data_IF_154294178933
#
_entry.id   IF_154294178933
#
_cell.length_a   1.000
_cell.length_b   1.000
_cell.length_c   1.000
_cell.angle_alpha   90.00
_cell.angle_beta   90.00
_cell.angle_gamma   90.00
#
_symmetry.space_group_name_H-M   'P 1'
#
loop_
_entity.id
_entity.type
_entity.pdbx_description
1 polymer ?
#
# COMPACT_ATOMS: atom_id res chain seq x y z
N UNK A 1 -9.31 33.00 2.31
CA UNK A 1 -8.15 32.57 2.39
C UNK A 1 -7.27 33.43 1.88
N UNK A 2 -6.44 33.96 2.27
CA UNK A 2 -5.32 34.57 1.67
C UNK A 2 -5.07 34.57 0.22
N UNK A 3 -4.93 35.41 -0.94
CA UNK A 3 -5.02 34.44 -2.55
C UNK A 3 -3.37 34.22 -2.72
N UNK A 4 -2.38 33.98 -1.89
CA UNK A 4 -1.15 33.82 -2.13
C UNK A 4 -0.88 32.03 -1.06
N UNK A 5 -1.93 31.79 -0.81
CA UNK A 5 -1.46 30.61 0.64
C UNK A 5 -2.23 29.49 -0.09
N UNK A 6 -0.86 28.68 -0.31
CA UNK A 6 -1.28 27.01 -1.26
C UNK A 6 -1.97 26.47 -0.63
N UNK A 7 -1.01 26.02 0.78
CA UNK A 7 -0.90 25.36 1.97
C UNK A 7 -2.93 25.20 1.85
N UNK A 8 -3.30 26.33 1.96
CA UNK A 8 -4.75 26.41 2.78
C UNK A 8 -5.76 26.15 0.81
N UNK A 9 -5.31 26.39 -0.48
CA UNK A 9 -5.89 25.59 -1.06
C UNK A 9 -5.66 23.89 -1.52
N UNK A 10 -4.18 23.63 -0.72
CA UNK A 10 -4.45 22.18 -0.73
C UNK A 10 -5.21 21.13 0.15
N UNK A 11 -5.76 22.50 1.00
CA UNK A 11 -6.63 21.27 2.43
C UNK A 11 -7.74 21.65 2.14
N UNK A 12 -8.26 22.59 1.04
CA UNK A 12 -9.48 23.08 0.57
C UNK A 12 -9.70 21.83 -0.29
N UNK A 13 -8.87 21.34 -1.25
CA UNK A 13 -8.72 20.20 -1.76
C UNK A 13 -9.11 19.54 -1.88
N UNK A 14 -8.39 18.86 -0.53
CA UNK A 14 -8.33 17.75 0.24
C UNK A 14 -9.63 17.25 1.01
N UNK A 15 -10.05 18.23 1.58
CA UNK A 15 -11.20 18.12 1.86
C UNK A 15 -12.44 18.50 1.19
N UNK A 16 -12.56 18.69 -0.11
CA UNK A 16 -13.64 18.61 -1.00
C UNK A 16 -12.90 17.50 -1.81
N UNK A 17 -12.15 17.03 -1.87
CA UNK A 17 -12.19 15.62 -2.22
C UNK A 17 -13.18 14.31 -1.22
N UNK A 18 -12.43 14.37 -0.28
CA UNK A 18 -13.03 13.69 0.52
C UNK A 18 -15.07 13.57 0.77
N UNK A 19 -15.38 14.95 0.41
CA UNK A 19 -16.87 15.57 0.20
C UNK A 19 -17.21 14.74 -1.20
N UNK A 20 -16.45 14.14 -1.78
CA UNK A 20 -16.89 14.21 -4.00
C UNK A 20 -17.09 15.13 -4.53
N UNK A 21 -16.95 16.40 -3.43
CA UNK A 21 -16.78 17.59 -4.66
C UNK A 21 -15.12 17.30 -5.75
N UNK A 22 -15.33 17.07 -6.60
CA UNK A 22 -13.97 16.82 -7.43
C UNK A 22 -14.29 17.86 -8.48
N UNK A 23 -14.89 18.40 -9.14
CA UNK A 23 -15.02 19.35 -9.78
C UNK A 23 -14.04 20.65 -9.13
N UNK A 24 -14.77 20.85 -7.93
CA UNK A 24 -13.71 21.91 -6.79
C UNK A 24 -12.82 21.66 -6.14
N UNK A 25 -12.70 20.64 -6.34
CA UNK A 25 -10.98 19.68 -5.66
C UNK A 25 -10.19 20.39 -6.71
N UNK A 26 -10.78 19.89 -7.88
CA UNK A 26 -9.29 20.09 -8.96
C UNK A 26 -9.24 21.54 -8.95
N UNK A 27 -10.32 22.54 -9.19
CA UNK A 27 -10.12 24.03 -9.35
C UNK A 27 -8.86 24.64 -7.66
N UNK A 28 -9.16 23.85 -6.46
CA UNK A 28 -8.62 24.40 -5.25
C UNK A 28 -6.81 23.71 -5.40
N UNK A 29 -6.82 22.83 -6.16
CA UNK A 29 -5.35 22.06 -6.79
C UNK A 29 -4.58 23.09 -8.03
N UNK A 30 -5.35 23.29 -8.69
CA UNK A 30 -5.01 24.44 -9.75
C UNK A 30 -4.50 26.09 -9.21
N UNK A 31 -5.16 26.06 -8.01
CA UNK A 31 -5.08 27.19 -7.45
C UNK A 31 -3.87 27.34 -6.87
N UNK A 32 -3.82 26.04 -6.22
CA UNK A 32 -2.13 25.69 -5.41
C UNK A 32 -1.54 25.54 -6.10
N UNK A 33 -1.11 24.94 -7.00
CA UNK A 33 -0.07 24.87 -8.11
C UNK A 33 0.44 26.06 -8.86
N UNK A 34 -0.57 27.06 -9.20
CA UNK A 34 -0.53 28.07 -9.61
C UNK A 34 0.40 28.85 -8.38
N UNK A 35 0.45 28.81 -6.62
CA UNK A 35 1.29 29.57 -6.21
C UNK A 35 2.67 28.30 -5.89
N UNK A 36 2.39 27.48 -5.84
CA UNK A 36 3.68 26.31 -5.69
C UNK A 36 3.48 25.51 -6.97
N UNK A 37 4.39 25.66 -8.08
CA UNK A 37 4.16 25.15 -9.07
C UNK A 37 4.62 23.78 -9.41
N UNK A 38 5.96 23.56 -8.23
CA UNK A 38 6.43 22.24 -8.28
C UNK A 38 6.38 21.21 -6.78
N UNK A 39 4.77 21.83 -6.59
CA UNK A 39 4.25 20.61 -5.59
C UNK A 39 3.99 19.31 -6.19
N UNK A 40 4.81 18.34 -5.68
CA UNK A 40 4.78 16.50 -6.34
C UNK A 40 3.00 16.12 -5.73
N UNK A 41 3.08 16.31 -4.11
CA UNK A 41 1.79 16.26 -3.38
C UNK A 41 0.64 16.43 -3.92
N UNK A 42 0.74 18.09 -4.29
CA UNK A 42 -0.90 18.88 -5.06
C UNK A 42 -0.84 18.35 -6.56
N UNK A 43 0.50 18.08 -7.16
CA UNK A 43 0.44 17.25 -8.70
C UNK A 43 -0.19 16.26 -8.74
N UNK A 44 0.22 15.13 -7.65
CA UNK A 44 -0.44 13.76 -7.99
C UNK A 44 -2.42 14.18 -7.41
N UNK A 45 -2.46 14.65 -6.72
CA UNK A 45 -3.69 14.71 -5.82
C UNK A 45 -4.60 15.46 -7.30
N UNK A 46 -4.01 16.55 -8.17
CA UNK A 46 -4.70 17.05 -9.50
C UNK A 46 -4.55 15.63 -10.50
N UNK A 47 -3.53 15.08 -10.60
CA UNK A 47 -3.55 14.40 -11.68
C UNK A 47 -4.48 13.06 -11.27
N UNK A 48 -5.03 12.35 -10.31
CA UNK A 48 -5.66 11.60 -9.68
C UNK A 48 -7.61 12.47 -9.83
N UNK A 49 -7.45 13.51 -9.90
CA UNK A 49 -9.16 14.61 -10.37
C UNK A 49 -8.76 14.46 -11.53
N UNK A 50 -7.94 14.29 -12.51
CA UNK A 50 -8.09 14.67 -14.06
C UNK A 50 -7.92 13.19 -14.97
N UNK A 51 -7.85 12.32 -14.20
CA UNK A 51 -7.57 11.10 -14.70
C UNK A 51 -6.10 10.86 -15.46
N UNK A 52 -5.49 11.80 -15.15
CA UNK A 52 -3.73 11.34 -15.54
C UNK A 52 -3.15 10.54 -15.08
N UNK A 53 -2.69 9.48 -15.79
CA UNK A 53 -2.37 8.12 -15.26
C UNK A 53 -0.73 8.27 -14.39
N UNK A 54 -0.51 8.03 -13.67
CA UNK A 54 1.26 7.75 -13.16
C UNK A 54 1.44 6.22 -12.84
N UNK A 55 2.98 6.41 -13.11
CA UNK A 55 3.54 4.75 -12.26
C UNK A 55 3.12 4.66 -10.66
N UNK A 56 3.80 5.60 -10.28
CA UNK A 56 3.65 5.41 -8.39
C UNK A 56 3.40 6.83 -8.30
N UNK A 57 2.77 6.76 -6.71
CA UNK A 57 2.57 8.12 -5.98
C UNK A 57 3.81 8.89 -5.02
N UNK A 58 3.99 10.17 -5.33
CA UNK A 58 5.56 10.87 -4.72
C UNK A 58 5.47 10.01 -3.75
N UNK A 59 6.75 9.81 -3.17
CA UNK A 59 7.24 9.71 -1.94
C UNK A 59 6.89 10.34 -0.67
N UNK A 60 7.08 11.54 -1.31
CA UNK A 60 6.29 12.77 -0.54
C UNK A 60 5.08 12.74 -0.18
N UNK A 61 4.42 12.36 -1.00
CA UNK A 61 2.78 12.17 -1.19
C UNK A 61 2.56 11.20 0.24
N UNK A 62 3.01 10.11 0.26
CA UNK A 62 2.53 9.09 1.14
C UNK A 62 3.60 8.93 2.11
N UNK A 63 4.25 9.38 2.57
CA UNK A 63 4.95 9.99 3.93
C UNK A 63 4.23 11.19 4.43
N UNK A 64 3.90 12.20 3.63
CA UNK A 64 3.02 13.42 4.12
C UNK A 64 1.77 12.92 4.54
N UNK A 65 0.77 11.75 4.13
CA UNK A 65 -0.27 11.26 4.36
C UNK A 65 -0.19 10.71 6.05
N UNK A 66 1.07 9.53 5.49
CA UNK A 66 1.17 8.59 6.99
C UNK A 66 1.61 9.24 8.04
N UNK A 67 2.74 10.40 8.33
CA UNK A 67 3.05 10.64 9.30
C UNK A 67 2.41 11.44 9.98
N UNK A 68 1.28 12.22 9.06
CA UNK A 68 0.10 13.16 10.05
C UNK A 68 -0.93 11.97 10.65
N UNK A 69 -0.94 10.72 9.80
CA UNK A 69 -2.65 9.71 10.38
C UNK A 69 -2.05 9.02 10.85
N UNK A 70 -0.57 8.96 11.19
CA UNK A 70 0.27 7.52 12.00
C UNK A 70 -0.69 7.36 13.81
N UNK A 71 -1.05 8.66 14.69
CA UNK A 71 -1.51 8.75 16.11
C UNK A 71 -3.47 8.21 15.96
N UNK A 72 -3.98 7.94 14.67
CA UNK A 72 -5.33 7.87 14.69
C UNK A 72 -5.66 6.99 13.71
N UNK A 73 -4.43 5.87 13.09
CA UNK A 73 -4.43 5.40 11.84
C UNK A 73 -5.25 3.83 12.25
N UNK A 74 -5.34 3.19 13.47
CA UNK A 74 -5.81 2.17 13.91
C UNK A 74 -7.22 2.13 14.42
N UNK A 75 -7.24 3.58 15.05
CA UNK A 75 -9.30 3.66 15.41
C UNK A 75 -9.73 3.89 14.05
N UNK A 76 -8.89 4.50 13.72
CA UNK A 76 -9.90 5.13 12.00
C UNK A 76 -9.81 3.80 11.03
N UNK A 77 -9.16 3.15 11.13
CA UNK A 77 -8.79 1.79 9.79
C UNK A 77 -9.75 0.74 10.73
N UNK A 78 -8.99 -0.08 11.98
CA UNK A 78 -9.72 -0.98 12.84
C UNK A 78 -11.31 -0.38 13.11
N UNK A 79 -11.86 0.13 13.97
CA UNK A 79 -12.62 0.90 14.53
C UNK A 79 -13.79 1.11 13.47
N UNK A 80 -13.59 1.81 12.74
CA UNK A 80 -14.58 2.86 11.63
C UNK A 80 -14.74 2.07 10.39
N UNK A 81 -13.54 1.59 9.94
CA UNK A 81 -13.71 1.37 8.36
C UNK A 81 -13.16 -0.52 8.41
N UNK A 82 -13.89 -1.06 9.41
CA UNK A 82 -13.68 -2.40 9.34
C UNK A 82 -12.74 -2.91 8.55
N UNK A 83 -11.87 -2.98 8.57
CA UNK A 83 -10.21 -3.28 7.94
C UNK A 83 -10.04 -5.02 8.86
N UNK A 84 -9.90 -5.64 8.12
CA UNK A 84 -9.83 -7.18 8.15
C UNK A 84 -8.71 -7.59 7.47
N UNK A 85 -7.95 -6.77 6.42
CA UNK A 85 -7.01 -7.45 5.37
C UNK A 85 -5.92 -8.34 6.17
N UNK A 86 -5.03 -7.48 7.18
CA UNK A 86 -4.07 -8.67 7.77
C UNK A 86 -4.06 -9.68 8.43
N UNK A 87 -5.59 -9.92 9.17
CA UNK A 87 -5.94 -11.05 9.68
C UNK A 87 -6.47 -12.40 8.80
N UNK A 88 -7.09 -11.98 8.08
CA UNK A 88 -7.62 -12.41 6.45
C UNK A 88 -6.53 -13.12 5.63
N UNK A 89 -5.29 -12.32 5.00
CA UNK A 89 -4.24 -12.84 4.47
C UNK A 89 -3.31 -13.70 5.37
N UNK A 90 -3.19 -13.19 6.93
CA UNK A 90 -2.37 -14.40 7.99
C UNK A 90 -3.01 -15.73 7.76
N UNK A 91 -4.52 -15.75 8.17
CA UNK A 91 -5.13 -16.91 8.02
C UNK A 91 -5.04 -17.54 6.49
N UNK A 92 -5.12 -16.83 5.17
CA UNK A 92 -4.99 -17.68 3.73
C UNK A 92 -3.68 -17.98 4.13
N UNK A 93 -2.40 -17.34 4.77
CA UNK A 93 -1.69 -18.12 4.26
C UNK A 93 -0.83 -19.18 5.20
N UNK A 94 -1.67 -19.56 6.72
CA UNK A 94 -0.98 -20.43 7.53
C UNK A 94 -2.34 -21.48 7.00
N UNK A 95 -3.20 -21.45 5.59
CA UNK A 95 -4.08 -22.40 5.66
C UNK A 95 -3.37 -23.57 5.06
N UNK A 96 -3.60 -24.96 5.18
CA UNK A 96 -2.92 -25.94 4.69
C UNK A 96 -2.03 -26.50 5.27
N UNK A 97 -0.86 -25.71 6.08
CA UNK A 97 0.56 -25.93 6.58
C UNK A 97 -0.18 -26.57 7.76
N UNK A 98 0.63 -27.71 7.70
CA UNK A 98 0.75 -28.76 8.81
C UNK A 98 1.27 -28.43 10.25
N UNK A 99 2.36 -27.22 10.54
CA UNK A 99 2.89 -26.50 11.14
C UNK A 99 2.33 -25.25 11.59
N UNK A 100 1.48 -24.64 10.59
CA UNK A 100 1.36 -23.39 10.11
C UNK A 100 2.82 -22.29 10.79
N UNK A 101 3.70 -22.90 10.34
CA UNK A 101 4.98 -21.83 10.31
C UNK A 101 5.33 -21.33 8.79
N UNK A 102 5.61 -19.78 8.97
CA UNK A 102 5.56 -18.93 8.02
C UNK A 102 7.16 -19.08 7.34
N UNK A 103 8.16 -19.29 8.40
CA UNK A 103 9.33 -18.73 8.41
C UNK A 103 9.82 -17.97 8.83
N UNK A 104 10.44 -17.28 7.55
CA UNK A 104 10.97 -15.58 7.83
C UNK A 104 10.22 -14.87 6.68
N UNK A 105 9.75 -13.64 7.51
CA UNK A 105 8.87 -12.71 6.57
C UNK A 105 8.90 -11.37 6.71
N UNK A 106 9.29 -10.50 5.73
CA UNK A 106 9.71 -9.28 5.07
C UNK A 106 8.02 -8.74 5.05
N UNK A 107 7.70 -7.76 6.13
CA UNK A 107 6.76 -6.86 5.88
C UNK A 107 6.39 -5.58 5.26
N UNK A 108 6.46 -5.18 3.82
CA UNK A 108 5.94 -4.46 2.98
C UNK A 108 5.43 -2.72 3.25
N UNK A 109 5.95 -2.31 3.84
CA UNK A 109 5.36 -0.99 3.98
C UNK A 109 4.31 -1.80 5.39
N UNK A 110 4.77 -1.88 6.78
CA UNK A 110 4.58 -2.70 7.72
C UNK A 110 3.48 -1.71 8.67
N UNK A 111 3.51 -0.08 7.78
CA UNK A 111 2.62 0.62 8.80
C UNK A 111 2.70 0.65 10.35
N UNK A 112 1.74 0.83 10.88
CA UNK A 112 2.28 0.28 12.61
C UNK A 112 2.06 -0.67 13.13
N UNK A 113 2.05 -1.80 12.25
CA UNK A 113 2.50 -3.21 12.17
C UNK A 113 0.89 -4.27 12.63
N UNK A 114 -0.17 -3.89 12.12
CA UNK A 114 -1.06 -4.64 11.84
C UNK A 114 -0.91 -6.21 11.55
N UNK A 115 -0.38 -6.18 9.84
CA UNK A 115 -0.10 -6.94 9.75
C UNK A 115 1.16 -8.26 10.43
N UNK A 116 1.37 -6.76 11.04
CA UNK A 116 2.72 -7.78 11.91
C UNK A 116 1.95 -8.33 13.15
N UNK A 117 1.28 -7.77 14.02
CA UNK A 117 0.24 -8.50 14.89
C UNK A 117 -0.19 -10.09 14.46
N UNK A 118 -0.96 -10.07 13.15
CA UNK A 118 -1.51 -11.31 12.71
C UNK A 118 -0.84 -12.08 12.42
N UNK A 119 0.93 -11.91 12.04
CA UNK A 119 1.90 -12.94 11.34
C UNK A 119 2.71 -13.30 12.67
N UNK A 120 2.64 -12.64 13.83
CA UNK A 120 4.37 -12.96 14.57
C UNK A 120 3.82 -14.36 15.08
N UNK A 121 3.28 -14.90 15.15
CA UNK A 121 2.68 -16.33 15.60
C UNK A 121 3.04 -16.98 15.16
N UNK A 122 3.20 -17.43 13.78
CA UNK A 122 3.90 -18.09 12.97
C UNK A 122 4.99 -17.22 11.79
N UNK A 123 5.91 -16.64 12.62
CA UNK A 123 7.23 -16.53 11.93
C UNK A 123 8.40 -16.68 12.85
N UNK A 124 9.09 -17.11 12.67
CA UNK A 124 10.51 -17.51 13.16
C UNK A 124 11.35 -16.27 13.03
N UNK A 125 11.09 -15.27 12.05
CA UNK A 125 11.86 -14.13 12.29
C UNK A 125 10.62 -13.12 11.26
N UNK A 126 10.38 -11.77 11.62
CA UNK A 126 9.79 -10.87 11.29
C UNK A 126 10.64 -9.51 10.47
N UNK A 127 10.19 -8.94 10.11
CA UNK A 127 11.12 -7.84 9.52
C UNK A 127 9.72 -6.66 9.03
N UNK A 128 10.25 -5.83 9.17
CA UNK A 128 9.04 -4.44 8.65
C UNK A 128 9.76 -3.29 8.00
N UNK A 129 9.26 -3.24 6.88
CA UNK A 129 9.85 -1.70 6.30
C UNK A 129 8.74 -0.83 6.25
N UNK A 130 8.88 0.27 6.03
CA UNK A 130 7.88 1.48 5.66
C UNK A 130 8.71 3.22 5.59
N UNK A 131 8.00 3.75 4.65
CA UNK A 131 8.48 5.34 4.32
C UNK A 131 8.47 6.11 6.23
N UNK A 132 7.47 5.99 6.41
CA UNK A 132 7.00 6.62 7.24
C UNK A 132 7.42 6.56 9.00
N UNK A 133 8.52 7.17 9.14
CA UNK A 133 8.98 7.26 10.55
C UNK A 133 8.15 7.60 11.92
N UNK A 134 7.22 7.87 11.17
CA UNK A 134 5.65 8.21 12.70
C UNK A 134 4.64 6.56 12.80
N UNK A 135 4.98 6.35 11.73
CA UNK A 135 4.05 4.38 11.50
C UNK A 135 5.22 3.51 11.65
N UNK A 136 6.59 4.05 12.04
CA UNK A 136 7.42 2.78 12.51
C UNK A 136 7.56 2.94 13.96
N UNK A 137 7.20 4.01 14.69
CA UNK A 137 7.49 4.06 16.35
C UNK A 137 5.86 3.63 16.55
N UNK A 138 4.94 3.82 15.88
CA UNK A 138 3.83 2.65 16.57
C UNK A 138 4.12 1.38 16.45
N UNK A 139 4.56 1.02 15.47
CA UNK A 139 5.16 -0.40 15.32
C UNK A 139 6.18 -0.95 16.14
N UNK A 140 7.22 -0.26 16.73
CA UNK A 140 7.60 -0.49 17.39
C UNK A 140 7.27 -0.39 18.74
N UNK A 141 6.75 0.11 19.68
CA UNK A 141 5.59 0.34 20.44
C UNK A 141 5.25 -1.57 20.66
N UNK A 142 4.87 -1.64 19.92
CA UNK A 142 4.46 -3.02 19.60
C UNK A 142 5.00 -4.16 20.28
N UNK A 143 6.40 -3.99 19.97
CA UNK A 143 7.73 -5.06 19.96
C UNK A 143 7.87 -6.39 19.56
N UNK A 144 7.19 -6.29 18.38
CA UNK A 144 6.63 -7.84 17.38
C UNK A 144 7.70 -7.98 16.07
N UNK A 145 8.61 -7.08 15.81
CA UNK A 145 9.20 -6.88 14.72
C UNK A 145 10.43 -7.51 15.09
N UNK A 146 11.15 -8.59 14.72
CA UNK A 146 12.59 -8.57 14.95
C UNK A 146 13.63 -7.36 14.31
N UNK A 147 13.11 -6.79 13.07
CA UNK A 147 13.40 -5.54 12.52
C UNK A 147 13.13 -4.48 11.90
N UNK A 148 12.96 -3.41 12.29
CA UNK A 148 12.21 -2.17 11.48
C UNK A 148 13.26 -1.49 10.98
N UNK A 149 12.92 -0.99 9.37
CA UNK A 149 14.14 0.11 8.50
C UNK A 149 13.09 1.02 7.80
N UNK A 150 13.44 2.40 8.53
CA UNK A 150 12.75 3.62 7.95
C UNK A 150 13.53 3.56 6.14
N UNK A 151 12.76 3.11 4.97
CA UNK A 151 13.31 2.88 3.92
C UNK A 151 12.13 3.01 2.82
N UNK A 152 12.40 3.05 1.19
CA UNK A 152 11.20 2.66 0.01
C UNK A 152 11.53 0.98 -0.03
N UNK A 153 10.11 0.61 -0.46
CA UNK A 153 10.30 -0.68 -0.97
C UNK A 153 11.47 -0.95 -2.31
N UNK A 154 11.20 0.19 -3.06
CA UNK A 154 12.30 -0.27 -3.92
C UNK A 154 13.99 -0.02 -3.37
N UNK A 155 13.93 1.05 -2.73
CA UNK A 155 15.75 1.06 -2.12
C UNK A 155 15.85 -0.43 -1.75
N UNK A 156 14.91 -1.16 -0.73
CA UNK A 156 15.36 -1.52 -0.08
C UNK A 156 15.34 -3.36 -0.64
N UNK A 157 14.80 -3.55 -1.53
CA UNK A 157 14.84 -4.80 -2.11
C UNK A 157 15.72 -4.77 -3.28
N UNK A 158 16.22 -3.50 -3.64
CA UNK A 158 17.73 -3.30 -4.64
C UNK A 158 19.04 -3.69 -3.92
N UNK A 159 19.21 -2.83 -2.78
CA UNK A 159 20.21 -2.84 -2.10
C UNK A 159 20.91 -4.00 -0.83
N UNK A 160 19.67 -4.28 -0.27
CA UNK A 160 19.57 -5.45 0.54
C UNK A 160 19.98 -6.87 0.37
N UNK A 161 20.62 -7.90 0.75
CA UNK A 161 20.31 -9.25 0.60
C UNK A 161 19.55 -9.84 0.81
N UNK A 162 18.22 -10.38 0.40
CA UNK A 162 16.97 -10.76 0.64
C UNK A 162 16.93 -12.53 0.76
N UNK A 163 16.99 -12.91 1.89
CA UNK A 163 16.46 -14.23 2.80
C UNK A 163 15.29 -14.52 2.89
N UNK A 164 14.08 -14.42 2.50
CA UNK A 164 12.50 -14.18 3.17
C UNK A 164 11.99 -15.99 2.49
N UNK A 165 11.01 -16.55 3.27
CA UNK A 165 10.17 -16.98 3.03
C UNK A 165 9.33 -16.86 2.33
N UNK A 166 8.34 -15.41 2.72
CA UNK A 166 7.61 -14.58 2.69
C UNK A 166 7.66 -13.18 2.63
N UNK A 167 7.10 -12.59 1.50
CA UNK A 167 6.71 -11.11 1.24
C UNK A 167 5.80 -10.89 1.21
N UNK A 168 4.95 -9.96 2.53
CA UNK A 168 3.59 -9.31 2.73
C UNK A 168 3.39 -8.32 2.73
N UNK A 169 2.28 -7.72 2.00
CA UNK A 169 2.15 -6.15 1.61
C UNK A 169 0.75 -6.04 1.81
N UNK A 170 0.49 -5.47 2.91
CA UNK A 170 -1.23 -5.62 3.34
C UNK A 170 -1.49 -3.79 3.00
N UNK A 171 -2.44 -3.93 1.94
CA UNK A 171 -2.99 -2.32 2.17
C UNK A 171 -1.60 -1.25 1.35
N UNK A 172 -0.88 -1.38 0.31
CA UNK A 172 0.15 -0.47 0.43
C UNK A 172 0.67 -0.26 -0.89
N UNK A 173 -0.01 -1.60 -2.12
CA UNK A 173 0.21 -1.44 -3.69
C UNK A 173 -0.74 -0.22 -3.92
N UNK A 174 -1.66 -0.09 -2.90
CA UNK A 174 -2.39 0.86 -3.37
C UNK A 174 -1.77 2.69 -3.51
N UNK A 175 -0.78 2.29 -3.50
CA UNK A 175 0.31 3.97 -3.58
C UNK A 175 1.48 3.13 -4.68
N UNK A 176 1.22 2.00 -5.39
CA UNK A 176 2.09 2.19 -6.65
C UNK A 176 1.54 1.26 -8.09
N UNK A 177 1.25 1.98 -8.40
CA UNK A 177 0.72 1.66 -9.75
C UNK A 177 1.53 0.43 -10.62
N UNK A 178 2.23 0.61 -10.63
CA UNK A 178 3.06 -0.38 -11.89
C UNK A 178 3.88 -0.81 -11.06
N UNK A 179 3.39 -2.65 -10.73
CA UNK A 179 4.24 -3.21 -9.45
C UNK A 179 5.20 -4.51 -10.34
N UNK A 180 6.00 -4.09 -11.73
CA UNK A 180 6.95 -4.57 -12.55
C UNK A 180 7.88 -4.74 -11.71
N UNK A 181 8.30 -3.59 -11.16
CA UNK A 181 10.19 -3.63 -10.41
C UNK A 181 10.09 -4.17 -9.29
N UNK A 182 8.84 -3.98 -8.33
CA UNK A 182 8.72 -4.85 -7.15
C UNK A 182 8.66 -6.42 -7.38
N UNK A 183 7.91 -7.19 -8.07
CA UNK A 183 7.98 -8.11 -9.18
C UNK A 183 9.36 -8.70 -9.27
N UNK A 184 10.15 -7.83 -9.87
CA UNK A 184 11.53 -8.38 -10.67
C UNK A 184 12.13 -8.62 -9.58
N UNK A 185 11.96 -7.33 -8.39
CA UNK A 185 13.28 -7.57 -7.64
C UNK A 185 12.70 -8.41 -6.69
N UNK A 186 12.28 -8.54 -5.66
CA UNK A 186 11.54 -9.80 -4.94
C UNK A 186 11.72 -10.95 -5.68
N UNK A 187 11.54 -11.31 -7.08
CA UNK A 187 11.52 -12.76 -7.53
C UNK A 187 13.82 -12.38 -7.36
N UNK A 188 14.05 -11.65 -8.27
CA UNK A 188 15.64 -11.88 -9.01
C UNK A 188 16.57 -11.73 -7.72
N UNK A 189 16.18 -11.29 -6.33
CA UNK A 189 17.11 -10.90 -5.16
C UNK A 189 16.98 -11.97 -4.62
N UNK A 190 15.75 -12.77 -3.80
CA UNK A 190 15.55 -13.41 -3.19
C UNK A 190 16.43 -14.75 -3.36
N UNK A 191 16.98 -15.87 -2.21
CA UNK A 191 18.01 -16.54 -2.61
C UNK A 191 17.24 -17.60 -2.92
N UNK A 192 16.17 -17.68 -2.28
CA UNK A 192 15.20 -18.99 -2.25
C UNK A 192 14.19 -18.89 -2.60
N UNK A 193 13.32 -20.24 -2.80
CA UNK A 193 11.89 -20.11 -3.12
C UNK A 193 11.22 -19.06 -2.04
N UNK A 194 10.23 -18.45 -2.23
CA UNK A 194 9.29 -17.64 -1.88
C UNK A 194 7.80 -17.56 -2.10
N UNK A 195 7.16 -16.84 -1.19
CA UNK A 195 5.47 -16.48 -1.71
C UNK A 195 5.59 -14.89 -1.52
N UNK A 196 5.03 -13.95 -1.78
CA UNK A 196 4.74 -12.86 -2.54
C UNK A 196 3.11 -12.73 -2.06
N UNK A 197 2.59 -12.67 -0.90
CA UNK A 197 1.11 -12.15 -0.53
C UNK A 197 0.82 -10.83 -0.19
N UNK A 198 -0.57 -10.06 -1.16
CA UNK A 198 -0.88 -8.86 -0.96
C UNK A 198 -2.00 -8.82 -1.42
N UNK A 199 -2.35 -7.57 -0.96
CA UNK A 199 -3.83 -7.15 -1.39
C UNK A 199 -3.44 -5.86 -2.64
N UNK A 200 -4.81 -5.89 -3.48
CA UNK A 200 -4.53 -4.61 -3.92
C UNK A 200 -6.44 -4.03 -3.95
N UNK A 201 -6.80 -3.03 -4.12
CA UNK A 201 -7.61 -2.37 -4.65
C UNK A 201 -8.33 -2.81 -6.13
N UNK A 202 -9.35 -3.41 -6.18
CA UNK A 202 -9.52 -4.20 -7.27
C UNK A 202 -10.53 -3.13 -8.43
N UNK A 203 -10.00 -3.22 -9.84
CA UNK A 203 -10.71 -2.84 -10.71
C UNK A 203 -10.95 -4.00 -12.29
N UNK A 204 -11.99 -3.64 -12.74
CA UNK A 204 -11.92 -4.53 -14.09
C UNK A 204 -11.16 -4.00 -15.44
N UNK A 205 -10.61 -4.47 -16.13
CA UNK A 205 -9.78 -4.15 -17.13
C UNK A 205 -8.61 -5.13 -17.17
N UNK A 206 -7.28 -4.58 -17.57
CA UNK A 206 -6.44 -5.62 -17.95
C UNK A 206 -4.91 -4.32 -17.23
N UNK A 207 -5.06 -3.50 -17.17
CA UNK A 207 -3.95 -2.61 -16.16
C UNK A 207 -4.57 -1.98 -15.38
N UNK A 208 -3.68 -1.23 -14.01
CA UNK A 208 -3.84 -0.49 -13.33
C UNK A 208 -4.11 1.13 -13.28
N UNK A 209 -4.91 1.76 -12.50
CA UNK A 209 -5.42 2.91 -12.77
C UNK A 209 -5.45 4.01 -11.44
N UNK A 210 -4.82 5.21 -11.68
CA UNK A 210 -4.81 6.07 -10.49
C UNK A 210 -6.28 6.35 -10.12
N UNK A 211 -6.84 6.06 -8.75
CA UNK A 211 -8.25 6.62 -9.23
C UNK A 211 -8.58 7.96 -8.36
N UNK A 212 -9.78 8.49 -8.63
CA UNK A 212 -10.01 9.98 -7.93
C UNK A 212 -9.77 9.70 -6.25
N UNK A 213 -9.48 9.07 -5.66
CA UNK A 213 -9.07 9.13 -4.09
C UNK A 213 -7.79 9.14 -4.02
N UNK A 214 -6.93 9.11 -5.18
CA UNK A 214 -5.35 9.22 -4.76
C UNK A 214 -4.94 8.19 -4.92
N UNK A 215 -5.33 6.42 -5.23
CA UNK A 215 -5.18 5.66 -4.37
C UNK A 215 -4.79 4.55 -5.86
N UNK A 216 -4.21 3.67 -6.16
CA UNK A 216 -4.20 3.06 -7.47
C UNK A 216 -5.03 1.67 -7.07
N UNK A 217 -5.98 1.25 -8.31
CA UNK A 217 -6.51 0.25 -8.39
C UNK A 217 -5.62 -0.94 -9.43
N UNK A 218 -6.15 -2.45 -9.35
CA UNK A 218 -4.87 -2.88 -10.09
C UNK A 218 -6.76 -4.19 -10.58
N UNK A 219 -6.06 -4.43 -11.79
CA UNK A 219 -7.08 -5.84 -12.19
C UNK A 219 -6.55 -6.85 -12.72
N UNK A 220 -7.34 -8.20 -12.00
CA UNK A 220 -6.70 -9.47 -11.99
C UNK A 220 -5.76 -9.99 -13.15
N UNK A 221 -6.18 -9.10 -14.29
CA UNK A 221 -5.55 -9.81 -15.59
C UNK A 221 -4.23 -8.91 -15.85
N UNK A 222 -3.61 -7.48 -14.80
CA UNK A 222 -2.69 -7.48 -14.58
C UNK A 222 -1.53 -8.09 -14.42
N UNK A 223 -2.20 -8.59 -12.80
CA UNK A 223 -1.68 -9.37 -12.09
C UNK A 223 -1.29 -10.67 -12.79
N UNK A 224 -1.82 -11.51 -13.60
CA UNK A 224 -1.60 -12.50 -14.53
C UNK A 224 -0.82 -12.03 -15.43
N UNK A 225 -0.35 -11.21 -15.74
CA UNK A 225 -0.15 -10.98 -17.08
C UNK A 225 1.43 -10.37 -16.32
N UNK A 226 1.76 -10.10 -15.00
CA UNK A 226 3.10 -9.68 -14.33
C UNK A 226 3.75 -11.27 -13.87
N UNK A 227 2.54 -12.15 -13.16
CA UNK A 227 2.85 -13.34 -12.95
C UNK A 227 3.55 -14.06 -14.44
N UNK A 228 3.25 -14.18 -15.39
CA UNK A 228 3.75 -14.80 -16.57
C UNK A 228 5.14 -13.86 -17.14
N UNK A 229 5.57 -12.76 -17.19
CA UNK A 229 6.39 -12.18 -17.22
C UNK A 229 7.54 -12.48 -16.06
N UNK A 230 7.48 -12.55 -14.87
CA UNK A 230 8.38 -12.79 -13.97
C UNK A 230 8.02 -13.73 -13.35
N UNK A 231 7.52 -15.09 -14.29
CA UNK A 231 7.53 -16.26 -13.85
C UNK A 231 6.55 -16.89 -12.19
N UNK A 232 5.89 -16.05 -11.83
CA UNK A 232 5.39 -16.39 -10.52
C UNK A 232 4.20 -17.42 -10.62
N UNK A 233 3.66 -18.02 -9.95
CA UNK A 233 2.76 -18.96 -10.05
C UNK A 233 1.42 -18.65 -8.93
N UNK A 234 0.06 -17.99 -9.34
CA UNK A 234 -0.68 -17.94 -8.31
C UNK A 234 -1.49 -19.28 -7.66
N UNK A 235 -1.25 -19.15 -6.50
CA UNK A 235 -1.61 -20.15 -5.58
C UNK A 235 -2.80 -19.87 -4.78
N UNK A 236 -3.16 -18.58 -4.75
CA UNK A 236 -4.45 -18.03 -4.13
C UNK A 236 -4.64 -16.76 -4.55
N UNK A 237 -6.17 -16.31 -5.23
CA UNK A 237 -7.12 -15.62 -5.61
C UNK A 237 -8.01 -15.20 -4.59
N UNK A 238 -8.64 -14.60 -3.97
CA UNK A 238 -10.13 -14.15 -3.96
C UNK A 238 -10.34 -13.05 -3.76
N UNK A 239 -11.47 -12.21 -3.89
CA UNK A 239 -11.71 -10.62 -3.43
C UNK A 239 -12.45 -10.60 -2.41
N UNK A 240 -12.50 -9.57 -1.80
CA UNK A 240 -12.89 -9.37 -0.09
C UNK A 240 -13.43 -8.02 -0.62
N UNK A 241 -14.21 -7.80 0.81
CA UNK A 241 -14.00 -6.37 0.97
C UNK A 241 -12.75 -5.81 1.88
N UNK A 242 -12.14 -4.87 1.38
CA UNK A 242 -11.17 -4.25 2.07
C UNK A 242 -11.54 -3.24 3.12
N UNK A 243 -12.01 -2.29 3.11
CA UNK A 243 -12.76 -1.56 4.17
C UNK A 243 -13.73 -0.55 3.27
N UNK A 244 -14.12 0.04 4.68
CA UNK A 244 -15.65 0.88 3.85
C UNK A 244 -14.96 2.49 3.90
N UNK A 245 -15.13 3.29 2.39
CA UNK A 245 -14.93 4.42 2.12
C UNK A 245 -16.51 5.21 1.96
N UNK A 246 -16.44 6.35 2.34
CA UNK A 246 -17.91 7.19 1.92
C UNK A 246 -19.18 6.16 2.12
N UNK A 247 -18.95 5.29 2.99
CA UNK A 247 -20.42 4.35 3.51
C UNK A 247 -20.61 3.02 2.63
N UNK A 248 -19.58 2.68 1.46
CA UNK A 248 -19.75 1.77 0.78
C UNK A 248 -18.35 1.15 1.04
N UNK A 249 -18.74 -0.48 0.75
CA UNK A 249 -17.33 -1.21 0.76
C UNK A 249 -16.15 -1.22 -0.46
N UNK A 250 -14.98 -0.82 -0.65
CA UNK A 250 -14.16 -0.82 -1.30
C UNK A 250 -13.78 -2.34 -1.78
N UNK A 251 -13.87 -2.68 -3.04
CA UNK A 251 -13.62 -4.43 -3.26
C UNK A 251 -12.02 -4.11 -3.39
N UNK A 252 -11.86 -5.34 -2.86
CA UNK A 252 -10.37 -5.76 -3.34
C UNK A 252 -9.92 -7.68 -3.74
N UNK A 253 -8.73 -7.34 -4.12
CA UNK A 253 -8.10 -8.70 -4.04
C UNK A 253 -7.20 -8.98 -3.67
N UNK A 254 -7.10 -10.76 -2.71
CA UNK A 254 -5.89 -10.83 -1.91
C UNK A 254 -5.37 -11.79 -2.70
N UNK A 255 -4.10 -11.82 -3.18
CA UNK A 255 -3.16 -12.79 -3.88
C UNK A 255 -2.09 -13.54 -3.31
N UNK A 256 -1.79 -14.58 -3.43
CA UNK A 256 -0.39 -15.50 -2.97
C UNK A 256 -0.15 -16.15 -3.96
N UNK A 257 1.10 -15.40 -4.48
CA UNK A 257 2.47 -15.71 -5.75
C UNK A 257 3.40 -16.83 -5.17
N UNK A 258 3.54 -17.94 -5.68
CA UNK A 258 5.06 -18.62 -5.26
C UNK A 258 5.98 -18.39 -6.42
N UNK A 259 7.29 -18.46 -5.92
CA UNK A 259 8.25 -18.23 -6.93
C UNK A 259 9.51 -19.05 -6.74
#
# INVERSE_FOLDING_TARGET
IKPDYADAYSNLGLTLQDLGRFELAEKSYRQALNIKPNNTLIQHSLDAMTGVQTNTAPREYVEFIFDNYAAQFEDSLVGKLHYEVPETLSKIMVSGKQDQSLGSVLDLGCGTGLAGIALKPYCSNLEGIDLSNSMLKEAERKNIYDKLTQTDIIEYLSEIELDFDYFVCADVFVYVGDLSRVFELVKSRNKRKATLAFSTEHTKGNRFFLERSGRYSHSKTYIENLCEEFGYQITHFSTINLRKERGKFIEGGLYLLNF
#
